data_IF_483011243941
#
_entry.id   IF_483011243941
#
_cell.length_a   1.000
_cell.length_b   1.000
_cell.length_c   1.000
_cell.angle_alpha   90.00
_cell.angle_beta   90.00
_cell.angle_gamma   90.00
#
_symmetry.space_group_name_H-M   'P 1'
#
loop_
_entity.id
_entity.type
_entity.pdbx_description
1 polymer ?
#
# COMPACT_ATOMS: atom_id res chain seq x y z
N UNK A 1 -5.87 10.87 -18.86
CA UNK A 1 -5.84 9.52 -19.29
C UNK A 1 -7.25 9.26 -18.34
N UNK A 2 -7.85 8.01 -18.66
CA UNK A 2 -9.35 7.72 -16.74
C UNK A 2 -8.54 6.59 -16.56
N UNK A 3 -8.23 6.78 -15.13
CA UNK A 3 -8.24 5.41 -15.01
C UNK A 3 -9.49 5.05 -14.06
N UNK A 4 -9.69 3.47 -14.55
CA UNK A 4 -11.00 2.37 -13.48
C UNK A 4 -9.76 2.13 -12.36
N UNK A 5 -11.24 2.12 -11.29
CA UNK A 5 -10.86 1.85 -9.89
C UNK A 5 -11.96 0.61 -9.54
N UNK A 6 -11.91 -0.23 -9.30
CA UNK A 6 -12.33 -1.40 -8.60
C UNK A 6 -12.24 -1.83 -6.87
N UNK A 7 -12.72 -1.62 -5.96
CA UNK A 7 -13.14 -1.92 -4.83
C UNK A 7 -13.55 -3.29 -4.69
N UNK A 8 -12.77 -3.84 -3.93
CA UNK A 8 -12.70 -5.39 -3.19
C UNK A 8 -12.81 -5.27 -1.58
N UNK A 9 -13.66 -5.85 -1.14
CA UNK A 9 -13.38 -5.80 0.46
C UNK A 9 -12.95 -7.50 0.72
N UNK A 10 -12.17 -7.47 1.71
CA UNK A 10 -12.12 -8.95 2.07
C UNK A 10 -11.69 -8.48 3.62
N UNK A 11 -11.18 -10.04 4.25
CA UNK A 11 -10.85 -10.31 5.17
C UNK A 11 -9.13 -10.46 5.49
N UNK A 12 -8.40 -10.61 6.80
CA UNK A 12 -7.48 -11.20 6.83
C UNK A 12 -7.24 -12.51 6.81
N UNK A 13 -8.31 -13.40 6.88
CA UNK A 13 -8.45 -14.66 7.02
C UNK A 13 -9.00 -15.33 5.42
N UNK A 14 -9.44 -14.41 4.39
CA UNK A 14 -9.83 -14.69 3.07
C UNK A 14 -9.05 -13.49 2.45
N UNK A 15 -8.08 -14.21 1.78
CA UNK A 15 -7.70 -13.30 0.72
C UNK A 15 -7.42 -13.67 -0.73
N UNK A 16 -8.44 -14.48 -1.15
CA UNK A 16 -8.01 -15.53 -2.44
C UNK A 16 -8.27 -14.57 -3.72
N UNK A 17 -9.35 -13.51 -3.49
CA UNK A 17 -9.83 -12.47 -4.47
C UNK A 17 -8.72 -11.95 -4.69
N UNK A 18 -7.96 -10.92 -3.39
CA UNK A 18 -7.11 -9.95 -3.92
C UNK A 18 -6.37 -10.13 -4.04
N UNK A 19 -5.87 -11.89 -3.63
CA UNK A 19 -4.49 -11.84 -4.17
C UNK A 19 -4.53 -12.14 -5.36
N UNK A 20 -5.91 -12.24 -6.37
CA UNK A 20 -5.95 -13.18 -7.74
C UNK A 20 -5.50 -11.68 -8.86
N UNK A 21 -5.99 -10.62 -7.81
CA UNK A 21 -5.94 -9.24 -8.25
C UNK A 21 -5.00 -8.73 -8.19
N UNK A 22 -3.98 -9.07 -7.72
CA UNK A 22 -2.28 -8.27 -7.79
C UNK A 22 -1.53 -9.65 -8.49
N UNK A 23 -1.97 -10.83 -8.86
CA UNK A 23 -1.45 -11.63 -9.89
C UNK A 23 -1.48 -11.53 -11.40
N UNK A 24 -3.01 -10.78 -11.75
CA UNK A 24 -3.07 -10.16 -12.81
C UNK A 24 -2.15 -8.94 -12.69
N UNK A 25 -2.58 -7.78 -12.09
CA UNK A 25 -1.78 -6.90 -12.18
C UNK A 25 -0.02 -7.06 -12.72
N UNK A 26 0.45 -8.23 -11.72
CA UNK A 26 1.83 -8.01 -12.07
C UNK A 26 2.01 -9.29 -13.06
N UNK A 27 1.01 -9.91 -13.74
CA UNK A 27 1.21 -10.45 -14.89
C UNK A 27 1.14 -9.53 -16.25
N UNK A 28 0.04 -8.61 -16.20
CA UNK A 28 0.22 -7.70 -16.85
C UNK A 28 1.76 -6.72 -16.85
N UNK A 29 2.31 -6.71 -15.98
CA UNK A 29 3.52 -6.02 -16.26
C UNK A 29 3.79 -4.80 -16.85
N UNK A 30 2.86 -3.99 -17.14
CA UNK A 30 2.86 -2.77 -18.26
C UNK A 30 2.86 -1.31 -17.76
N UNK A 31 2.75 -1.36 -16.27
CA UNK A 31 3.14 0.01 -15.27
C UNK A 31 1.66 0.59 -14.90
N UNK A 32 0.72 0.41 -15.73
CA UNK A 32 -0.51 1.12 -15.54
C UNK A 32 -1.56 0.76 -14.52
N UNK A 33 -1.15 -0.54 -13.66
CA UNK A 33 -2.13 -0.58 -12.67
C UNK A 33 -0.92 -0.74 -11.24
N UNK A 34 -1.99 -0.45 -10.44
CA UNK A 34 -1.84 -0.52 -8.80
C UNK A 34 -2.65 -1.03 -7.81
N UNK A 35 -2.37 -1.28 -6.91
CA UNK A 35 -3.29 -1.35 -5.75
C UNK A 35 -3.29 -0.43 -4.21
N UNK A 36 -3.74 -0.17 -4.05
CA UNK A 36 -4.43 0.71 -2.39
C UNK A 36 -4.72 -0.06 -1.79
N UNK A 37 -4.52 0.03 -0.30
CA UNK A 37 -4.67 -1.26 0.34
C UNK A 37 -4.85 -0.49 1.70
N UNK A 38 -6.09 0.07 2.89
CA UNK A 38 -6.71 0.33 3.81
C UNK A 38 -7.09 -0.51 4.96
N UNK A 39 -6.76 -0.51 5.80
CA UNK A 39 -8.20 -1.23 6.83
C UNK A 39 -8.91 -0.58 6.85
N UNK A 40 -10.87 -1.50 7.62
CA UNK A 40 -11.45 -0.96 7.37
C UNK A 40 -11.76 -0.23 8.90
N UNK A 41 -12.64 0.70 9.01
CA UNK A 41 -12.54 1.68 10.30
C UNK A 41 -13.98 1.87 10.27
N UNK A 42 -14.59 1.38 11.42
CA UNK A 42 -15.80 1.38 11.43
C UNK A 42 -16.07 3.45 11.71
N UNK A 43 -17.04 3.87 11.38
CA UNK A 43 -16.93 5.51 11.54
C UNK A 43 -17.08 6.12 12.76
N UNK A 44 -17.29 5.32 14.08
CA UNK A 44 -17.24 5.85 15.27
C UNK A 44 -15.80 5.74 15.88
N UNK A 45 -14.98 4.54 15.31
CA UNK A 45 -13.63 4.48 15.13
C UNK A 45 -12.77 5.40 14.34
N UNK A 46 -13.67 6.17 13.49
CA UNK A 46 -12.52 7.06 13.27
C UNK A 46 -12.74 8.73 13.72
N UNK A 47 -11.09 8.86 14.35
CA UNK A 47 -10.70 9.91 14.47
C UNK A 47 -11.67 11.46 14.36
N UNK A 48 -11.87 12.30 14.88
CA UNK A 48 -12.57 13.42 14.54
C UNK A 48 -11.49 14.22 13.17
N UNK A 49 -12.60 14.12 12.45
CA UNK A 49 -11.51 15.31 11.06
C UNK A 49 -11.43 16.55 11.23
N UNK A 50 -11.35 17.21 11.89
CA UNK A 50 -11.23 18.45 11.22
C UNK A 50 -10.72 19.39 10.00
N UNK A 51 -11.50 19.93 9.31
CA UNK A 51 -11.25 20.58 7.73
C UNK A 51 -10.05 21.15 7.72
N UNK A 52 -9.77 22.12 8.82
CA UNK A 52 -8.17 22.78 8.76
C UNK A 52 -6.89 22.38 9.39
N UNK A 53 -7.31 20.85 10.30
CA UNK A 53 -5.48 20.20 10.94
C UNK A 53 -5.45 19.29 9.66
N UNK A 54 -6.01 19.15 8.59
CA UNK A 54 -5.38 18.04 7.72
C UNK A 54 -4.43 19.24 6.83
N UNK A 55 -4.73 20.61 6.24
CA UNK A 55 -3.85 21.51 6.15
C UNK A 55 -2.49 22.04 6.98
N UNK A 56 -2.00 21.59 8.29
CA UNK A 56 -1.64 22.14 8.83
C UNK A 56 -0.78 20.65 10.01
N UNK A 57 -1.15 19.72 9.87
CA UNK A 57 -1.14 18.34 10.19
C UNK A 57 0.69 18.43 9.54
N UNK A 58 1.86 17.79 10.42
CA UNK A 58 2.72 17.03 10.34
C UNK A 58 3.13 15.69 10.21
N UNK A 59 1.84 15.21 10.26
CA UNK A 59 1.44 13.87 10.12
C UNK A 59 0.37 13.64 8.75
N UNK A 60 1.32 12.47 8.07
CA UNK A 60 0.37 11.63 7.14
C UNK A 60 -1.15 11.86 7.54
N UNK A 61 -1.72 10.48 6.39
CA UNK A 61 -2.99 10.55 6.65
C UNK A 61 -3.71 9.85 7.63
N UNK A 62 -4.18 9.95 8.36
CA UNK A 62 -4.86 9.65 10.08
C UNK A 62 -5.06 8.01 10.01
N UNK A 63 -5.76 7.29 8.91
CA UNK A 63 -5.86 6.39 8.52
C UNK A 63 -4.63 5.90 7.49
N UNK A 64 -3.64 5.07 7.90
CA UNK A 64 -2.28 4.46 7.04
C UNK A 64 -3.21 4.17 5.46
N UNK A 65 -2.73 4.27 4.35
CA UNK A 65 -3.18 3.56 3.19
C UNK A 65 -1.69 3.05 2.76
N UNK A 66 -1.75 1.46 2.04
CA UNK A 66 -0.53 1.09 1.68
C UNK A 66 -1.09 1.01 -0.14
N UNK A 67 0.33 0.91 -0.63
CA UNK A 67 0.42 1.00 -2.00
C UNK A 67 0.93 0.07 -2.55
N UNK A 68 0.81 -0.45 -3.25
CA UNK A 68 1.54 -1.45 -4.28
C UNK A 68 1.74 -1.55 -5.78
N UNK A 69 2.59 -1.22 -6.40
CA UNK A 69 3.18 -0.78 -7.68
C UNK A 69 3.90 -2.41 -8.49
N UNK A 70 3.36 -3.07 -9.29
CA UNK A 70 3.98 -4.34 -10.01
C UNK A 70 5.20 -4.03 -10.71
N UNK A 71 6.11 -5.38 -10.24
CA UNK A 71 7.28 -4.96 -11.58
C UNK A 71 6.54 -4.96 -12.80
N UNK A 72 7.63 -3.78 -13.24
CA UNK A 72 6.97 -3.91 -14.67
C UNK A 72 7.63 -3.19 -15.82
N UNK A 73 7.70 -3.00 -17.19
CA UNK A 73 8.32 -3.20 -18.40
C UNK A 73 8.42 -1.18 -18.65
N UNK A 74 9.70 -1.13 -18.52
CA UNK A 74 9.31 0.37 -18.95
C UNK A 74 10.53 0.50 -20.53
N UNK A 75 10.09 0.59 -21.35
CA UNK A 75 11.11 0.41 -22.65
C UNK A 75 11.38 -0.41 -22.32
N UNK A 76 13.10 -0.63 -22.80
CA UNK A 76 14.10 -1.42 -22.68
C UNK A 76 14.52 -2.39 -20.96
N UNK A 77 13.63 -1.70 -19.99
CA UNK A 77 14.30 -1.58 -18.55
C UNK A 77 13.33 -2.20 -17.97
N UNK A 78 13.56 -3.20 -17.20
CA UNK A 78 12.45 -3.52 -16.04
C UNK A 78 12.64 -2.85 -14.46
N UNK A 79 11.17 -2.02 -14.36
CA UNK A 79 11.04 -1.14 -13.22
C UNK A 79 10.82 -2.07 -11.90
N UNK A 80 11.53 -2.41 -11.29
CA UNK A 80 11.01 -3.03 -9.91
C UNK A 80 9.78 -2.93 -9.41
N UNK A 81 8.80 -4.02 -8.72
CA UNK A 81 8.11 -3.85 -7.72
C UNK A 81 8.54 -2.66 -6.63
N UNK A 82 7.29 -1.70 -6.23
CA UNK A 82 7.37 -1.05 -5.16
C UNK A 82 6.28 -1.22 -4.30
N UNK A 83 7.08 -0.64 -3.04
CA UNK A 83 5.87 -0.52 -2.28
C UNK A 83 5.59 0.67 -1.18
N UNK A 84 4.73 1.20 -0.89
CA UNK A 84 4.35 2.73 -0.05
C UNK A 84 3.51 2.58 1.27
N UNK A 85 3.86 3.30 2.12
CA UNK A 85 2.94 3.27 3.46
C UNK A 85 3.22 4.47 3.54
N UNK A 86 1.61 5.56 3.50
CA UNK A 86 1.54 6.65 3.76
C UNK A 86 0.78 6.72 5.14
N UNK A 87 1.51 7.27 6.22
CA UNK A 87 1.20 7.20 7.91
C UNK A 87 1.16 8.16 8.46
N UNK A 88 0.71 8.67 9.78
CA UNK A 88 0.82 9.88 10.27
C UNK A 88 1.93 9.61 11.31
N UNK A 89 2.49 8.27 11.40
CA UNK A 89 3.16 8.27 12.24
C UNK A 89 4.72 9.17 12.10
N UNK A 90 4.62 10.08 12.43
CA UNK A 90 6.08 10.53 12.78
C UNK A 90 7.70 9.83 12.04
N UNK A 91 8.76 10.41 12.54
CA UNK A 91 9.80 9.93 12.06
C UNK A 91 10.17 8.00 12.27
N UNK A 92 10.81 7.69 11.52
CA UNK A 92 11.19 6.13 12.23
C UNK A 92 10.28 5.00 11.80
N UNK A 93 9.35 5.23 10.88
CA UNK A 93 8.61 4.05 10.55
C UNK A 93 9.49 2.60 10.74
N UNK A 94 10.48 2.82 10.13
CA UNK A 94 11.61 1.18 9.98
C UNK A 94 11.30 0.36 11.17
N UNK A 95 12.16 1.62 12.17
CA UNK A 95 12.24 1.27 13.94
C UNK A 95 10.87 0.75 14.55
N UNK A 96 10.13 1.63 14.23
CA UNK A 96 8.22 1.03 15.00
C UNK A 96 8.24 -0.02 13.85
N UNK A 97 7.81 -0.39 13.17
CA UNK A 97 7.67 -2.12 12.47
C UNK A 97 8.57 -3.03 13.44
N UNK A 98 9.29 -2.64 13.45
CA UNK A 98 10.66 -3.97 13.99
C UNK A 98 10.53 -3.83 15.41
N UNK A 99 10.13 -3.20 16.30
CA UNK A 99 9.54 -2.41 17.75
C UNK A 99 8.04 -3.64 18.02
N UNK A 100 8.04 -3.48 16.65
CA UNK A 100 6.29 -4.26 17.31
C UNK A 100 6.80 -5.75 16.00
N UNK A 101 7.12 -6.23 16.28
CA UNK A 101 7.46 -7.75 15.57
C UNK A 101 7.37 -7.83 13.71
N UNK A 102 6.98 -6.79 13.17
CA UNK A 102 7.04 -6.72 11.83
C UNK A 102 8.22 -5.96 11.11
N UNK A 103 9.25 -7.03 10.98
CA UNK A 103 10.55 -6.88 9.80
C UNK A 103 10.72 -7.19 9.11
N UNK A 104 11.35 -5.65 7.95
CA UNK A 104 11.47 -5.85 6.71
C UNK A 104 12.70 -6.73 6.71
N UNK A 105 12.14 -7.46 5.00
CA UNK A 105 13.38 -8.50 4.57
C UNK A 105 14.83 -8.07 4.43
N UNK A 106 15.49 -8.55 4.52
CA UNK A 106 16.68 -7.88 4.48
C UNK A 106 16.97 -7.83 3.17
N UNK A 107 16.11 -8.74 2.07
CA UNK A 107 16.10 -8.20 0.85
C UNK A 107 15.64 -6.98 0.00
N UNK A 108 14.91 -7.20 0.99
CA UNK A 108 13.95 -5.03 0.30
C UNK A 108 14.98 -3.82 0.84
N UNK A 109 14.88 -3.09 -0.06
CA UNK A 109 15.48 -1.66 -0.07
C UNK A 109 14.79 -0.78 0.53
N UNK A 110 15.55 -0.52 1.38
CA UNK A 110 14.36 1.26 2.23
C UNK A 110 14.91 2.19 1.06
N UNK A 111 13.74 2.72 0.34
CA UNK A 111 14.12 3.76 -0.58
C UNK A 111 13.82 4.96 -0.04
N UNK A 112 12.98 5.38 1.34
CA UNK A 112 12.29 6.51 1.88
C UNK A 112 11.66 6.02 2.64
N UNK A 113 12.38 6.71 3.73
CA UNK A 113 11.36 6.79 5.41
C UNK A 113 11.28 7.99 5.69
N UNK A 114 10.16 8.62 5.16
CA UNK A 114 9.60 10.46 5.82
C UNK A 114 8.50 10.19 6.06
N UNK A 115 8.45 11.16 7.75
CA UNK A 115 7.41 11.79 7.81
C UNK A 115 6.45 12.41 7.42
N UNK A 116 6.40 12.87 6.10
CA UNK A 116 5.47 13.16 5.49
C UNK A 116 5.66 12.82 4.07
N UNK A 117 6.07 11.89 3.47
CA UNK A 117 6.18 11.38 2.34
C UNK A 117 5.79 9.69 2.16
N UNK A 118 5.41 9.44 3.42
CA UNK A 118 5.65 7.98 3.56
C UNK A 118 6.72 6.99 3.66
N UNK A 119 6.74 5.75 4.26
CA UNK A 119 7.63 5.37 3.78
C UNK A 119 7.58 3.72 2.77
N UNK A 120 9.02 3.72 1.94
CA UNK A 120 8.61 3.21 0.33
C UNK A 120 10.03 2.63 0.52
N UNK A 121 9.34 1.06 -0.67
CA UNK A 121 10.60 -0.41 -0.65
C UNK A 121 10.29 -0.23 -1.68
N UNK A 122 11.59 -0.51 -2.21
CA UNK A 122 11.87 -1.79 -3.57
C UNK A 122 11.91 -2.92 -3.25
N UNK A 123 11.38 -3.59 -3.52
CA UNK A 123 11.04 -5.47 -3.69
C UNK A 123 11.99 -5.80 -4.59
N UNK A 124 13.05 -7.16 -4.05
CA UNK A 124 14.14 -8.09 -5.01
C UNK A 124 12.83 -8.29 -6.16
N UNK A 125 13.14 -8.74 -7.26
CA UNK A 125 12.70 -9.58 -8.33
C UNK A 125 11.99 -10.74 -8.09
N UNK A 126 10.89 -11.21 -8.46
CA UNK A 126 10.41 -12.46 -7.89
C UNK A 126 9.55 -12.61 -6.10
N UNK A 127 9.18 -11.40 -6.26
CA UNK A 127 8.85 -11.19 -4.40
C UNK A 127 7.33 -11.91 -4.81
N UNK A 128 6.62 -12.94 -4.47
CA UNK A 128 4.97 -13.40 -4.66
C UNK A 128 4.30 -12.70 -4.15
N UNK A 129 3.16 -11.94 -4.68
CA UNK A 129 1.67 -11.72 -3.95
C UNK A 129 1.60 -11.82 -2.73
N UNK A 130 1.80 -12.86 -1.82
CA UNK A 130 1.33 -12.90 -0.88
C UNK A 130 2.24 -12.85 0.69
N UNK A 131 3.58 -12.62 -0.45
CA UNK A 131 4.33 -12.32 0.69
C UNK A 131 4.00 -10.64 0.70
N UNK A 132 4.16 -9.62 -0.36
CA UNK A 132 3.74 -8.22 -0.87
C UNK A 132 2.75 -8.20 0.40
N UNK A 133 1.26 -8.73 0.08
CA UNK A 133 -0.27 -8.21 1.14
C UNK A 133 0.25 -8.71 2.34
N UNK A 134 0.90 -9.86 2.77
CA UNK A 134 1.03 -10.24 4.46
C UNK A 134 2.32 -8.68 4.81
N UNK A 135 3.32 -8.21 3.92
CA UNK A 135 3.73 -6.83 4.66
C UNK A 135 2.60 -5.76 5.11
N UNK A 136 2.22 -5.96 3.49
CA UNK A 136 1.50 -4.60 3.72
C UNK A 136 0.67 -4.76 4.68
N UNK A 137 0.20 -5.71 4.93
CA UNK A 137 -1.35 -5.86 6.10
C UNK A 137 -1.10 -5.82 7.50
N UNK A 138 0.29 -6.30 7.54
CA UNK A 138 0.49 -6.28 9.20
C UNK A 138 1.58 -4.80 9.15
N UNK A 139 2.21 -4.14 8.59
CA UNK A 139 3.00 -3.12 8.75
C UNK A 139 2.15 -1.92 8.53
N UNK A 140 0.86 -1.92 7.77
CA UNK A 140 0.19 -1.00 7.96
C UNK A 140 -1.31 -1.05 9.60
N UNK A 141 -1.21 -2.16 9.60
CA UNK A 141 -1.74 -2.18 11.19
C UNK A 141 -0.86 -1.46 11.99
N UNK A 142 0.29 -1.56 12.21
CA UNK A 142 1.03 -1.17 13.11
C UNK A 142 1.93 0.41 13.09
N UNK A 143 1.55 0.56 11.66
CA UNK A 143 1.48 1.92 11.64
C UNK A 143 -0.05 3.15 11.57
N UNK A 144 -0.58 2.21 11.63
CA UNK A 144 -2.23 2.77 11.85
C UNK A 144 -2.68 3.64 13.21
N UNK A 145 -2.61 3.40 14.46
CA UNK A 145 -2.32 3.72 15.50
C UNK A 145 -4.16 3.34 15.74
N UNK A 146 -4.66 3.73 14.93
CA UNK A 146 -6.47 2.89 15.25
C UNK A 146 -6.36 1.26 15.81
N UNK A 147 -7.38 0.90 16.20
CA UNK A 147 -7.38 -0.53 16.56
C UNK A 147 -8.19 -0.91 14.58
N UNK A 148 -7.64 -2.01 14.55
CA UNK A 148 -8.04 -2.99 13.44
C UNK A 148 -8.90 -3.90 13.59
N UNK A 149 -9.58 -4.56 12.92
CA UNK A 149 -10.68 -6.09 13.27
C UNK A 149 -10.17 -6.78 12.20
N UNK A 150 -9.55 -6.59 11.26
CA UNK A 150 -8.56 -7.61 10.48
C UNK A 150 -9.44 -7.52 8.96
N UNK A 151 -10.85 -6.48 8.95
CA UNK A 151 -11.41 -6.29 7.68
C UNK A 151 -10.54 -5.23 6.70
N UNK A 152 -10.41 -5.40 5.43
CA UNK A 152 -9.91 -4.38 4.47
C UNK A 152 -10.56 -4.22 3.60
N UNK A 153 -10.53 -2.74 2.65
CA UNK A 153 -10.84 -2.45 1.19
C UNK A 153 -9.54 -2.47 0.49
N UNK A 154 -9.57 -2.43 -0.52
CA UNK A 154 -8.67 -2.76 -1.39
C UNK A 154 -9.40 -1.78 -2.68
N UNK A 155 -8.47 -0.75 -3.21
CA UNK A 155 -9.01 -0.39 -4.40
C UNK A 155 -7.85 -1.05 -5.61
N UNK A 156 -7.64 -1.43 -6.67
CA UNK A 156 -7.39 -1.56 -7.79
C UNK A 156 -7.63 -0.88 -8.78
N UNK A 157 -6.44 0.41 -9.05
CA UNK A 157 -6.29 1.37 -10.03
C UNK A 157 -5.69 1.03 -11.45
N UNK A 158 -6.40 0.96 -12.67
CA UNK A 158 -5.76 0.70 -13.31
C UNK A 158 -6.09 2.02 -14.56
N UNK A 159 -5.08 2.28 -15.12
CA UNK A 159 -5.36 3.43 -15.98
C UNK A 159 -5.09 2.83 -17.23
N UNK A 160 -6.04 3.58 -18.19
CA UNK A 160 -6.70 3.06 -19.38
C UNK A 160 -5.69 3.88 -20.47
N UNK A 161 -5.01 2.65 -21.48
CA UNK A 161 -4.07 3.32 -22.53
C UNK A 161 -5.30 4.10 -23.37
N UNK A 162 -4.26 5.41 -23.82
CA UNK A 162 -4.95 6.00 -24.92
C UNK A 162 -5.35 5.18 -25.95
N UNK A 163 -6.47 5.08 -26.29
CA UNK A 163 -7.22 4.41 -27.84
C UNK A 163 -6.29 5.63 -28.56
N UNK A 164 -5.12 5.50 -29.20
CA UNK A 164 -4.75 5.98 -30.47
C UNK A 164 -5.96 5.65 -31.69
N UNK A 165 -6.70 6.73 -31.96
CA UNK A 165 -7.61 6.77 -33.61
C UNK A 165 -6.33 6.73 -34.66
#
# INVERSE_FOLDING_TARGET
>A
MAVDHTGVMFTSEDTVEILSCMEDLAVRGDGRGWLNLLPWVEDEDRPPTSPLGRMFSARGPEIPQATWVPQHRRGRSTVRATIGISHPTGRFAVRRLAENGVHVPQAWTVRQDHVRRGLVFELPDGVGAAEVLRFLMAATEVLSGVATDGRWVADIAVQRGSRRG
#
